data_IF_802111966608
#
_entry.id   IF_802111966608
#
_cell.length_a   1.000
_cell.length_b   1.000
_cell.length_c   1.000
_cell.angle_alpha   90.00
_cell.angle_beta   90.00
_cell.angle_gamma   90.00
#
_symmetry.space_group_name_H-M   'P 1'
#
loop_
_entity.id
_entity.type
_entity.pdbx_description
1 polymer ?
#
# COMPACT_ATOMS: atom_id res chain seq x y z
N UNK A 1 -2.28 21.19 -14.36
CA UNK A 1 -3.04 22.18 -14.89
C UNK A 1 -4.47 21.49 -14.89
N UNK A 2 -4.99 20.87 -15.89
CA UNK A 2 -6.48 20.54 -16.16
C UNK A 2 -6.91 19.58 -15.33
N UNK A 3 -5.95 18.34 -15.19
CA UNK A 3 -6.48 17.58 -13.61
C UNK A 3 -6.14 17.98 -12.37
N UNK A 4 -5.63 18.63 -12.16
CA UNK A 4 -5.32 19.52 -10.50
C UNK A 4 -7.00 20.47 -10.59
N UNK A 5 -7.08 20.95 -11.52
CA UNK A 5 -8.16 22.39 -11.84
C UNK A 5 -9.72 21.07 -11.69
N UNK A 6 -9.92 19.68 -12.10
CA UNK A 6 -10.21 18.85 -11.77
C UNK A 6 -10.66 18.24 -10.57
N UNK A 7 -9.28 18.68 -9.66
CA UNK A 7 -9.42 18.04 -8.01
C UNK A 7 -9.69 19.12 -7.31
N UNK A 8 -9.01 19.72 -7.56
CA UNK A 8 -8.91 21.08 -6.28
C UNK A 8 -10.18 21.98 -6.24
N UNK A 9 -11.04 22.31 -7.48
CA UNK A 9 -11.84 23.28 -7.65
C UNK A 9 -13.21 22.66 -7.49
N UNK A 10 -13.96 23.45 -7.07
CA UNK A 10 -15.51 22.84 -6.49
C UNK A 10 -16.04 23.82 -7.17
N UNK A 11 -15.95 24.20 -8.65
CA UNK A 11 -16.86 25.52 -9.10
C UNK A 11 -17.48 24.52 -10.73
N UNK A 12 -17.65 25.12 -11.67
CA UNK A 12 -18.41 24.78 -13.24
C UNK A 12 -17.49 24.24 -13.87
N UNK A 13 -16.05 24.93 -13.63
CA UNK A 13 -14.85 24.69 -14.53
C UNK A 13 -14.50 23.32 -14.00
N UNK A 14 -13.91 22.51 -12.57
CA UNK A 14 -14.07 22.01 -11.76
C UNK A 14 -14.93 20.67 -12.64
N UNK A 15 -16.23 20.91 -12.44
CA UNK A 15 -17.36 19.30 -12.92
C UNK A 15 -17.42 19.20 -14.11
N UNK A 16 -17.18 20.37 -15.04
CA UNK A 16 -16.83 20.10 -16.58
C UNK A 16 -15.71 19.37 -17.08
N UNK A 17 -14.29 19.50 -16.66
CA UNK A 17 -13.62 18.78 -16.65
C UNK A 17 -13.26 17.21 -15.76
N UNK A 18 -14.01 16.85 -14.35
CA UNK A 18 -14.55 15.78 -13.90
C UNK A 18 -15.31 15.23 -14.68
N UNK A 19 -16.22 15.75 -15.61
CA UNK A 19 -16.91 14.63 -16.52
C UNK A 19 -16.35 14.45 -17.50
N UNK A 20 -15.79 15.17 -18.18
CA UNK A 20 -14.45 15.21 -19.42
C UNK A 20 -13.58 13.68 -18.91
N UNK A 21 -13.11 13.53 -18.11
CA UNK A 21 -12.47 12.36 -17.34
C UNK A 21 -13.17 11.27 -17.59
N UNK A 22 -14.34 11.23 -16.87
CA UNK A 22 -15.56 10.49 -16.29
C UNK A 22 -15.33 9.80 -17.83
N UNK A 23 -16.00 10.65 -18.63
CA UNK A 23 -15.86 10.13 -20.52
C UNK A 23 -15.04 8.90 -20.71
N UNK A 24 -13.68 10.03 -20.87
CA UNK A 24 -12.57 9.45 -21.12
C UNK A 24 -12.24 7.85 -20.55
N UNK A 25 -12.63 7.86 -19.72
CA UNK A 25 -12.37 5.92 -18.71
C UNK A 25 -13.32 5.31 -19.17
N UNK A 26 -14.85 5.65 -19.33
CA UNK A 26 -16.00 4.90 -19.79
C UNK A 26 -14.93 4.51 -21.27
N UNK A 27 -14.42 5.30 -22.29
CA UNK A 27 -14.45 5.05 -23.55
C UNK A 27 -13.68 4.05 -23.22
N UNK A 28 -11.96 4.10 -22.68
CA UNK A 28 -11.34 3.75 -21.83
C UNK A 28 -11.85 2.57 -21.77
N UNK A 29 -12.66 1.87 -20.95
CA UNK A 29 -13.47 0.89 -20.47
C UNK A 29 -13.43 -0.20 -21.73
N UNK A 30 -14.18 0.60 -22.98
CA UNK A 30 -14.76 0.00 -23.67
C UNK A 30 -14.07 -0.10 -24.72
N UNK A 31 -13.21 0.40 -25.41
CA UNK A 31 -12.29 0.27 -25.97
C UNK A 31 -11.08 -0.89 -25.85
N UNK A 32 -11.28 -0.57 -24.38
CA UNK A 32 -9.82 -1.30 -24.11
C UNK A 32 -9.51 -1.93 -22.19
N UNK A 33 -10.74 -2.74 -22.33
CA UNK A 33 -11.19 -2.92 -21.04
C UNK A 33 -9.81 -3.85 -19.92
N UNK A 34 -8.96 -4.44 -21.04
CA UNK A 34 -7.76 -4.92 -19.81
C UNK A 34 -6.82 -4.03 -19.64
N UNK A 35 -6.62 -3.19 -20.19
CA UNK A 35 -5.77 -1.96 -20.02
C UNK A 35 -6.24 -0.82 -18.69
N UNK A 36 -8.01 -1.07 -18.88
CA UNK A 36 -8.39 -0.22 -17.80
C UNK A 36 -8.45 -0.88 -16.47
N UNK A 37 -9.11 -1.63 -16.96
CA UNK A 37 -8.67 -3.09 -15.57
C UNK A 37 -7.66 -3.09 -14.67
N UNK A 38 -6.54 -2.85 -15.43
CA UNK A 38 -4.52 -2.88 -14.98
C UNK A 38 -4.76 -1.42 -14.32
N UNK A 39 -5.33 -0.52 -14.66
CA UNK A 39 -5.21 0.61 -14.16
C UNK A 39 -5.86 0.86 -12.85
N UNK A 40 -7.11 0.70 -13.38
CA UNK A 40 -8.33 0.45 -11.92
C UNK A 40 -7.73 -0.20 -10.91
N UNK A 41 -6.98 -1.01 -10.98
CA UNK A 41 -6.60 -2.26 -9.87
C UNK A 41 -4.61 -1.39 -9.77
N UNK A 42 -4.09 -0.78 -10.27
CA UNK A 42 -3.04 0.05 -10.03
C UNK A 42 -3.70 0.85 -8.98
N UNK A 43 -4.40 1.56 -9.52
CA UNK A 43 -4.95 2.70 -8.22
C UNK A 43 -5.77 2.16 -7.10
N UNK A 44 -6.72 1.12 -6.95
CA UNK A 44 -6.82 0.56 -5.89
C UNK A 44 -5.58 0.12 -5.10
N UNK A 45 -4.75 -0.71 -5.16
CA UNK A 45 -3.70 -0.99 -4.77
C UNK A 45 -3.40 0.54 -4.25
N UNK A 46 -3.12 1.24 -4.83
CA UNK A 46 -1.93 2.65 -4.19
C UNK A 46 -2.75 2.95 -3.12
N UNK A 47 -4.33 3.38 -3.10
CA UNK A 47 -5.44 3.84 -2.22
C UNK A 47 -4.98 2.58 -1.05
N UNK A 48 -5.31 1.51 -1.44
CA UNK A 48 -4.75 0.49 -0.01
C UNK A 48 -3.91 0.60 0.82
N UNK A 49 -2.69 0.46 0.38
CA UNK A 49 -1.60 1.64 0.58
C UNK A 49 -1.33 2.41 1.21
N UNK A 50 -1.66 3.51 1.09
CA UNK A 50 -1.43 4.93 1.56
C UNK A 50 -2.72 4.87 2.75
N UNK A 51 -3.38 3.70 2.76
CA UNK A 51 -4.73 3.99 4.11
C UNK A 51 -4.14 3.33 5.07
N UNK A 52 -3.26 2.26 5.18
CA UNK A 52 -2.95 1.56 6.53
C UNK A 52 -1.50 1.31 6.92
N UNK A 53 -0.74 2.94 6.77
CA UNK A 53 0.29 2.74 7.46
C UNK A 53 -0.46 4.22 8.60
N UNK A 54 -1.44 4.59 8.42
CA UNK A 54 -1.63 5.32 9.73
C UNK A 54 -2.48 4.51 10.96
N UNK A 55 -3.37 4.04 10.65
CA UNK A 55 -3.83 2.67 11.42
C UNK A 55 -2.84 2.00 12.27
N UNK A 56 -1.78 1.36 11.29
CA UNK A 56 -0.64 0.25 12.02
C UNK A 56 -0.31 1.40 13.05
N UNK A 57 0.44 2.56 12.63
CA UNK A 57 1.23 3.48 14.29
C UNK A 57 0.19 3.51 15.20
N UNK A 58 -1.23 3.86 14.71
CA UNK A 58 -1.98 4.14 16.29
C UNK A 58 -2.32 3.04 16.89
N UNK A 59 -2.21 1.89 16.06
CA UNK A 59 -2.41 0.37 17.21
C UNK A 59 -1.28 -0.05 17.71
N UNK A 60 0.36 0.38 16.95
CA UNK A 60 1.40 0.33 17.77
C UNK A 60 1.40 1.29 18.90
N UNK A 61 1.33 2.76 18.36
CA UNK A 61 1.07 3.36 19.91
C UNK A 61 0.29 2.96 20.48
N UNK A 62 -0.96 2.34 20.78
CA UNK A 62 -1.93 1.96 21.16
C UNK A 62 -1.17 0.88 22.25
N UNK A 63 -0.59 -0.20 21.73
CA UNK A 63 -0.54 -1.00 22.66
C UNK A 63 0.97 -1.04 22.89
N UNK A 64 1.67 0.01 22.91
CA UNK A 64 2.85 0.42 23.83
C UNK A 64 2.39 1.41 25.00
N UNK A 65 1.51 2.13 24.80
CA UNK A 65 0.89 2.70 26.03
C UNK A 65 0.24 1.99 26.83
N UNK A 66 -0.06 0.52 26.64
CA UNK A 66 -0.97 -0.30 27.55
C UNK A 66 0.10 -0.43 28.51
N UNK A 67 1.32 -1.15 27.73
CA UNK A 67 2.57 -1.26 28.68
C UNK A 67 3.18 -0.28 28.98
N UNK A 68 3.04 1.19 29.57
CA UNK A 68 3.82 2.11 29.95
C UNK A 68 4.37 2.71 29.32
N UNK A 69 5.00 2.09 27.90
CA UNK A 69 5.99 2.97 27.53
C UNK A 69 5.79 3.43 25.96
N UNK A 70 6.76 4.72 25.64
CA UNK A 70 6.40 6.10 25.24
C UNK A 70 6.58 5.52 23.49
N UNK A 71 6.22 5.49 22.63
CA UNK A 71 6.38 5.41 21.38
C UNK A 71 7.15 6.85 20.39
N UNK A 72 8.37 6.38 20.28
CA UNK A 72 9.34 7.04 19.67
C UNK A 72 9.45 6.91 17.89
N UNK A 73 9.28 7.89 17.09
CA UNK A 73 9.64 7.69 15.38
C UNK A 73 9.97 6.88 14.94
N UNK A 74 11.32 6.16 15.51
CA UNK A 74 12.19 4.81 15.27
C UNK A 74 10.72 3.60 15.29
N UNK A 75 9.57 3.25 16.01
CA UNK A 75 9.38 2.72 15.99
C UNK A 75 8.27 2.46 15.08
N UNK A 76 7.49 3.39 14.21
CA UNK A 76 7.09 3.12 13.09
C UNK A 76 7.89 3.03 12.25
N UNK A 77 9.18 3.73 12.02
CA UNK A 77 9.56 3.33 11.05
C UNK A 77 10.11 1.65 10.96
N UNK A 78 10.48 1.14 12.24
CA UNK A 78 10.67 -0.23 12.11
C UNK A 78 9.78 -1.34 12.01
N UNK A 79 8.59 -0.77 11.67
CA UNK A 79 6.93 -1.98 11.70
C UNK A 79 7.20 -1.83 10.10
N UNK A 80 7.40 -0.35 10.02
CA UNK A 80 7.33 -0.22 7.97
C UNK A 80 8.55 -0.85 7.20
N UNK A 81 10.07 -0.56 7.95
CA UNK A 81 10.75 -1.59 7.58
C UNK A 81 10.64 -2.96 7.40
N UNK A 82 10.16 -3.70 8.58
CA UNK A 82 9.96 -4.83 8.63
C UNK A 82 9.43 -5.80 7.61
N UNK A 83 7.81 -5.01 7.15
CA UNK A 83 7.04 -4.93 6.10
C UNK A 83 7.50 -4.52 4.59
N UNK A 84 8.35 -3.84 4.45
CA UNK A 84 8.84 -3.42 3.57
C UNK A 84 10.19 -4.70 3.15
N UNK A 85 10.80 -5.18 3.70
CA UNK A 85 11.79 -5.90 3.58
C UNK A 85 11.10 -7.54 3.45
N UNK A 86 9.96 -7.63 4.06
CA UNK A 86 9.11 -8.96 3.72
C UNK A 86 8.82 -8.81 2.49
N UNK A 87 8.38 -7.89 1.47
CA UNK A 87 7.50 -7.51 0.40
C UNK A 87 8.67 -7.63 -0.37
N UNK A 88 9.82 -6.74 -0.80
CA UNK A 88 10.70 -6.45 -1.86
C UNK A 88 12.21 -7.07 -1.24
N UNK A 89 11.91 -8.75 -0.81
CA UNK A 89 13.13 -9.61 -0.84
C UNK A 89 13.97 -9.14 0.08
N UNK A 90 14.01 -8.46 1.09
CA UNK A 90 15.04 -8.00 1.89
C UNK A 90 15.61 -6.54 2.04
N UNK A 91 15.17 -5.47 1.64
CA UNK A 91 15.46 -4.50 1.72
C UNK A 91 14.43 -3.45 1.69
N UNK A 92 15.04 -2.23 2.43
CA UNK A 92 14.06 -1.54 2.61
C UNK A 92 13.43 -1.02 1.52
N UNK A 93 12.37 -0.27 1.73
CA UNK A 93 12.09 0.86 0.73
C UNK A 93 12.72 1.91 -0.15
N UNK A 94 13.29 2.37 1.01
CA UNK A 94 14.80 3.58 0.57
C UNK A 94 15.52 2.69 -0.29
N UNK A 95 16.29 1.80 0.32
CA UNK A 95 16.88 0.94 -0.49
C UNK A 95 16.48 0.37 -2.06
N UNK A 96 15.27 -0.03 -1.71
CA UNK A 96 14.81 -0.50 -2.93
C UNK A 96 14.63 0.82 -4.41
N UNK A 97 14.09 1.70 -3.33
CA UNK A 97 14.04 2.77 -4.72
C UNK A 97 15.72 3.45 -5.35
N UNK A 98 16.24 3.30 -4.39
CA UNK A 98 17.73 3.48 -4.64
C UNK A 98 18.58 2.42 -5.81
N UNK A 99 18.34 1.35 -5.93
CA UNK A 99 18.58 -0.02 -6.78
C UNK A 99 17.87 0.29 -7.56
N UNK A 100 16.56 0.78 -7.98
CA UNK A 100 16.02 0.71 -8.95
C UNK A 100 15.89 2.43 -9.77
N UNK A 101 17.00 3.17 -9.03
CA UNK A 101 17.10 5.04 -9.53
C UNK A 101 15.52 5.89 -9.44
N UNK A 102 14.87 5.55 -8.62
CA UNK A 102 13.87 5.89 -8.51
C UNK A 102 13.97 7.10 -7.13
N UNK A 103 13.58 8.54 -7.48
CA UNK A 103 13.42 9.95 -6.53
C UNK A 103 12.06 9.90 -6.37
N UNK A 104 12.09 10.13 -5.09
CA UNK A 104 10.51 10.68 -4.39
C UNK A 104 10.22 9.35 -3.46
N UNK A 105 8.95 9.09 -3.34
CA UNK A 105 8.56 8.35 -2.44
C UNK A 105 8.09 6.59 -3.57
N UNK A 106 8.94 6.24 -2.36
CA UNK A 106 9.08 4.30 -2.81
C UNK A 106 7.76 3.82 -3.54
N UNK A 107 6.91 4.10 -2.63
CA UNK A 107 5.50 3.14 -2.76
C UNK A 107 4.93 3.64 -4.48
N UNK A 108 5.29 4.94 -4.51
CA UNK A 108 4.36 5.60 -5.82
C UNK A 108 5.19 4.79 -7.31
N UNK A 109 6.17 4.14 -6.85
CA UNK A 109 6.80 3.25 -7.93
C UNK A 109 6.42 1.90 -8.14
N UNK A 110 6.62 1.42 -6.91
CA UNK A 110 6.07 0.07 -6.82
C UNK A 110 4.39 -0.64 -7.79
N UNK A 111 5.14 -1.79 -8.25
CA UNK A 111 4.02 -2.51 -8.92
C UNK A 111 2.52 -2.83 -8.19
N UNK A 112 1.40 -3.25 -8.99
CA UNK A 112 -0.02 -2.96 -8.39
C UNK A 112 0.10 -4.39 -7.15
N UNK A 113 1.10 -5.35 -7.79
CA UNK A 113 1.29 -6.84 -6.73
C UNK A 113 2.26 -6.42 -5.28
N UNK A 114 3.04 -5.47 -5.67
CA UNK A 114 3.96 -4.91 -4.52
C UNK A 114 2.92 -4.32 -3.17
N UNK A 115 2.26 -3.55 -4.09
CA UNK A 115 1.36 -2.35 -3.28
C UNK A 115 0.13 -3.13 -2.41
N UNK A 116 -0.69 -4.18 -2.93
CA UNK A 116 -1.38 -5.38 -2.18
C UNK A 116 -1.24 -6.04 -1.55
N UNK A 117 0.08 -6.34 -2.01
CA UNK A 117 1.19 -7.47 -0.48
C UNK A 117 1.54 -5.93 0.74
N UNK A 118 1.71 -5.01 0.17
CA UNK A 118 2.35 -4.05 1.51
C UNK A 118 0.70 -3.70 1.78
N UNK A 119 -0.19 -4.09 1.53
CA UNK A 119 -1.64 -3.62 1.80
C UNK A 119 -1.85 -4.98 3.05
N UNK A 120 -1.92 -5.86 2.39
CA UNK A 120 -2.40 -7.18 3.09
C UNK A 120 -1.41 -7.43 4.40
N UNK A 121 0.29 -6.87 4.73
CA UNK A 121 0.81 -7.21 5.67
C UNK A 121 0.81 -6.14 6.57
N UNK A 122 0.38 -5.43 6.14
CA UNK A 122 0.06 -3.88 7.44
C UNK A 122 -1.21 -4.04 7.83
N UNK A 123 -2.53 -4.50 7.38
CA UNK A 123 -3.59 -5.01 7.50
C UNK A 123 -3.60 -6.08 8.99
N UNK A 124 -2.61 -7.13 8.35
CA UNK A 124 -2.46 -8.26 9.38
C UNK A 124 -1.33 -7.68 10.80
N UNK A 125 -0.55 -6.95 10.53
CA UNK A 125 0.44 -6.21 11.14
C UNK A 125 -0.78 -5.54 12.56
N UNK A 126 -1.94 -4.91 12.33
CA UNK A 126 -2.41 -4.31 12.68
C UNK A 126 -3.33 -5.06 13.84
N UNK A 127 -3.65 -6.44 13.22
CA UNK A 127 -4.64 -7.64 13.83
C UNK A 127 -3.83 -7.64 14.86
N UNK A 128 -2.38 -8.57 14.41
CA UNK A 128 -1.30 -8.92 15.63
C UNK A 128 -0.48 -8.07 16.33
N UNK A 129 -0.64 -6.75 16.28
CA UNK A 129 -0.68 -5.70 16.97
C UNK A 129 -1.47 -5.96 18.27
N UNK A 130 -2.76 -5.74 18.34
CA UNK A 130 -4.29 -5.51 18.90
C UNK A 130 -3.69 -7.20 19.81
N UNK A 131 -3.81 -8.43 19.31
CA UNK A 131 -3.44 -9.19 19.86
C UNK A 131 -2.47 -9.14 20.46
N UNK A 132 -1.92 -8.54 20.95
CA UNK A 132 -0.74 -8.30 22.23
C UNK A 132 0.79 -9.12 21.74
N UNK A 133 1.05 -9.81 20.22
CA UNK A 133 2.07 -10.19 19.91
C UNK A 133 3.38 -9.27 19.78
N UNK A 134 4.51 -9.87 20.36
CA UNK A 134 5.23 -8.87 20.23
C UNK A 134 6.59 -8.82 18.70
N UNK A 135 6.97 -8.06 18.63
CA UNK A 135 8.15 -7.65 17.42
C UNK A 135 7.99 -8.77 16.51
N UNK A 136 9.30 -9.46 17.40
CA UNK A 136 9.92 -10.59 16.27
C UNK A 136 8.71 -12.29 15.98
N UNK A 137 7.73 -12.14 17.04
CA UNK A 137 6.23 -13.14 16.53
C UNK A 137 5.70 -12.16 15.59
N UNK A 138 5.25 -11.27 15.04
CA UNK A 138 4.58 -10.89 14.52
C UNK A 138 5.22 -10.75 12.95
N UNK A 139 6.80 -10.79 13.47
CA UNK A 139 7.35 -10.74 11.72
C UNK A 139 7.52 -12.19 11.50
N UNK A 140 7.67 -13.37 12.36
CA UNK A 140 7.67 -14.68 11.86
C UNK A 140 6.41 -15.13 11.26
N UNK A 141 4.82 -14.00 11.60
CA UNK A 141 4.09 -14.52 11.44
C UNK A 141 3.46 -14.13 9.97
N UNK A 142 3.82 -12.64 10.14
CA UNK A 142 4.15 -12.00 8.56
C UNK A 142 4.74 -12.68 7.38
N UNK A 143 5.78 -12.98 8.21
CA UNK A 143 6.66 -13.94 6.97
C UNK A 143 6.06 -15.18 6.10
N UNK A 144 5.41 -15.58 7.00
CA UNK A 144 4.23 -16.84 6.93
C UNK A 144 3.14 -16.59 5.90
N UNK A 145 2.26 -15.86 6.18
CA UNK A 145 1.13 -15.07 5.49
C UNK A 145 1.94 -14.40 3.86
N UNK A 146 2.72 -14.00 3.99
CA UNK A 146 3.31 -13.28 2.88
C UNK A 146 4.03 -14.77 2.24
N UNK A 147 4.27 -15.53 2.40
CA UNK A 147 4.52 -17.28 1.85
C UNK A 147 3.66 -17.68 0.98
N UNK A 148 2.00 -17.38 2.16
CA UNK A 148 0.71 -18.41 1.48
C UNK A 148 0.52 -17.27 0.65
N UNK A 149 0.42 -16.12 0.58
CA UNK A 149 -0.26 -15.07 -0.57
C UNK A 149 0.52 -15.18 -1.23
N UNK A 150 1.83 -15.20 -1.61
CA UNK A 150 2.94 -15.71 -3.11
C UNK A 150 2.12 -16.71 -3.45
N UNK A 151 2.14 -17.92 -2.93
CA UNK A 151 1.85 -19.19 -3.03
C UNK A 151 0.43 -19.16 -4.09
N UNK A 152 -0.56 -18.49 -3.55
CA UNK A 152 -1.92 -18.72 -3.53
C UNK A 152 -2.29 -17.72 -5.19
N UNK A 153 -1.28 -17.17 -5.28
CA UNK A 153 -0.87 -15.82 -6.47
C UNK A 153 0.37 -16.52 -7.70
N UNK A 154 0.59 -17.48 -7.28
CA UNK A 154 1.57 -18.38 -8.22
C UNK A 154 0.59 -19.21 -8.75
N UNK A 155 -0.04 -20.36 -7.82
CA UNK A 155 -0.89 -20.96 -8.28
C UNK A 155 -1.88 -20.03 -9.41
N UNK A 156 -2.45 -19.34 -8.97
CA UNK A 156 -3.72 -18.73 -9.50
C UNK A 156 -3.20 -18.42 -11.19
N UNK A 157 -1.58 -18.25 -11.42
CA UNK A 157 -1.74 -17.96 -13.19
C UNK A 157 -1.10 -19.19 -13.84
N UNK A 158 -1.25 -20.38 -13.26
CA UNK A 158 -0.67 -21.57 -13.57
C UNK A 158 -2.30 -22.74 -14.30
N UNK A 159 -3.09 -21.83 -14.17
CA UNK A 159 -4.63 -22.37 -14.46
C UNK A 159 -5.40 -21.43 -15.35
#
# INVERSE_FOLDING_TARGET
MAKEVAMVERNEQGRAVRRYFIQCEEALQLSAPEIAAKYRRHLKARIGAASLFKPMCAALEAARAEQGKETQVRHYSNESNMIARIVLGGVTAKQWAQVNGIDGEPRDSMSAGQLEHLSYLESANITLIDMGMGYDQRKAELTRLSQRWLAKRLGANDE
#
